data_IF_033403259605
#
_entry.id   IF_033403259605
#
_cell.length_a   1.000
_cell.length_b   1.000
_cell.length_c   1.000
_cell.angle_alpha   90.00
_cell.angle_beta   90.00
_cell.angle_gamma   90.00
#
_symmetry.space_group_name_H-M   'P 1'
#
loop_
_entity.id
_entity.type
_entity.pdbx_description
1 polymer ?
#
# COMPACT_ATOMS: atom_id res chain seq x y z
N UNK A 1 -11.27 -15.03 8.11
CA UNK A 1 -12.38 -14.48 8.68
C UNK A 1 -13.24 -13.41 8.21
N UNK A 2 -14.81 -13.62 8.37
CA UNK A 2 -15.48 -13.31 7.31
C UNK A 2 -15.78 -11.02 7.78
N UNK A 3 -15.53 -11.11 9.55
CA UNK A 3 -15.20 -9.59 9.64
C UNK A 3 -14.18 -8.70 8.97
N UNK A 4 -12.72 -9.38 8.81
CA UNK A 4 -12.12 -8.97 8.22
C UNK A 4 -12.04 -8.67 6.64
N UNK A 5 -12.67 -9.45 5.66
CA UNK A 5 -13.38 -9.19 4.88
C UNK A 5 -14.26 -8.34 4.67
N UNK A 6 -14.87 -8.34 6.06
CA UNK A 6 -16.14 -6.82 5.74
C UNK A 6 -14.92 -5.81 5.86
N UNK A 7 -14.23 -5.30 6.78
CA UNK A 7 -13.23 -4.04 6.80
C UNK A 7 -12.74 -4.03 5.47
N UNK A 8 -12.11 -4.73 4.77
CA UNK A 8 -11.57 -4.57 3.38
C UNK A 8 -12.51 -4.25 2.21
N UNK A 9 -13.80 -4.41 2.44
CA UNK A 9 -14.23 -4.42 1.67
C UNK A 9 -14.86 -2.88 1.84
N UNK A 10 -15.25 -2.43 3.06
CA UNK A 10 -15.24 -1.22 3.88
C UNK A 10 -14.38 -0.21 3.31
N UNK A 11 -13.02 -0.86 3.37
CA UNK A 11 -11.94 0.28 3.47
C UNK A 11 -11.93 0.80 1.40
N UNK A 12 -12.07 -0.49 0.55
CA UNK A 12 -11.87 -0.07 -0.48
C UNK A 12 -13.27 0.76 -1.49
N UNK A 13 -14.77 0.60 -0.59
CA UNK A 13 -15.72 1.17 -0.39
C UNK A 13 -15.32 2.89 -0.23
N UNK A 14 -14.46 2.89 0.83
CA UNK A 14 -14.54 4.40 0.94
C UNK A 14 -13.32 5.02 0.15
N UNK A 15 -12.74 4.37 -0.16
CA UNK A 15 -11.57 5.13 -1.14
C UNK A 15 -11.78 5.24 -2.50
N UNK A 16 -13.03 4.78 -3.08
CA UNK A 16 -13.96 4.70 -4.02
C UNK A 16 -14.53 6.33 -4.14
N UNK A 17 -15.13 6.73 -2.98
CA UNK A 17 -15.74 7.92 -2.51
C UNK A 17 -14.83 9.07 -2.67
N UNK A 18 -13.30 8.66 -1.87
CA UNK A 18 -12.24 9.78 -1.78
C UNK A 18 -11.95 10.04 -2.74
N UNK A 19 -11.60 8.80 -3.77
CA UNK A 19 -11.14 9.02 -5.17
C UNK A 19 -11.60 9.89 -6.52
N UNK A 20 -13.43 9.94 -5.87
CA UNK A 20 -14.22 10.59 -6.71
C UNK A 20 -13.96 12.29 -6.38
N UNK A 21 -13.21 12.43 -5.24
CA UNK A 21 -13.62 14.16 -4.58
C UNK A 21 -12.43 14.33 -5.48
N UNK A 22 -11.56 13.67 -4.96
CA UNK A 22 -9.56 13.79 -5.35
C UNK A 22 -9.24 14.16 -6.67
N UNK A 23 -9.96 13.51 -7.85
CA UNK A 23 -9.66 13.22 -8.89
C UNK A 23 -8.80 12.59 -9.36
N UNK A 24 -8.93 12.13 -10.84
CA UNK A 24 -7.54 11.45 -11.52
C UNK A 24 -6.41 11.58 -11.17
N UNK A 25 -5.90 13.26 -11.74
CA UNK A 25 -4.49 13.69 -11.59
C UNK A 25 -3.85 13.15 -10.05
N UNK A 26 -4.14 13.93 -8.99
CA UNK A 26 -4.08 13.75 -7.84
C UNK A 26 -3.95 11.59 -7.38
N UNK A 27 -4.74 11.28 -7.87
CA UNK A 27 -4.76 9.41 -7.53
C UNK A 27 -4.03 8.84 -8.24
N UNK A 28 -3.43 9.17 -9.32
CA UNK A 28 -2.61 8.98 -10.53
C UNK A 28 -1.14 8.66 -9.43
N UNK A 29 -0.79 10.07 -9.30
CA UNK A 29 0.73 10.22 -8.93
C UNK A 29 1.11 10.00 -7.76
N UNK A 30 -0.17 9.94 -6.18
CA UNK A 30 -0.31 9.36 -5.31
C UNK A 30 -0.04 7.73 -5.46
N UNK A 31 -0.64 6.27 -6.53
CA UNK A 31 -0.86 5.56 -7.37
C UNK A 31 0.75 5.44 -7.43
N UNK A 32 1.10 6.38 -8.49
CA UNK A 32 2.40 6.09 -9.07
C UNK A 32 3.74 5.98 -7.87
N UNK A 33 3.48 7.09 -6.79
CA UNK A 33 4.63 7.11 -5.91
C UNK A 33 4.04 5.84 -4.79
N UNK A 34 2.94 5.21 -4.35
CA UNK A 34 2.91 3.86 -3.43
C UNK A 34 3.95 3.12 -4.53
N UNK A 35 3.44 2.78 -6.28
CA UNK A 35 4.18 1.67 -7.02
C UNK A 35 5.49 2.26 -6.46
N UNK A 36 6.44 3.43 -6.40
CA UNK A 36 8.11 3.51 -6.17
C UNK A 36 8.39 3.23 -4.98
N UNK A 37 7.68 3.99 -4.14
CA UNK A 37 7.70 3.68 -2.43
C UNK A 37 8.24 2.11 -1.99
N UNK A 38 7.19 1.38 -2.86
CA UNK A 38 7.12 0.12 -2.18
C UNK A 38 8.69 -0.74 -2.29
N UNK A 39 9.01 -0.85 -3.66
CA UNK A 39 10.58 -1.37 -3.76
C UNK A 39 11.80 -0.48 -3.02
N UNK A 40 11.78 0.86 -2.78
CA UNK A 40 12.55 1.78 -2.23
C UNK A 40 12.33 1.27 -0.99
N UNK A 41 11.37 1.28 -0.40
CA UNK A 41 11.49 0.92 1.22
C UNK A 41 11.98 -0.53 1.75
N UNK A 42 11.39 -1.28 0.76
CA UNK A 42 11.70 -3.05 0.59
C UNK A 42 13.17 -2.89 0.59
N UNK A 43 13.41 -2.20 0.06
CA UNK A 43 15.49 -2.18 0.20
C UNK A 43 16.08 -1.49 1.21
N UNK A 44 16.09 -0.56 1.48
CA UNK A 44 16.35 0.56 2.83
C UNK A 44 15.51 0.64 4.14
N UNK A 45 14.52 0.02 4.42
CA UNK A 45 14.27 -0.18 5.79
C UNK A 45 14.93 -1.11 6.60
N UNK A 46 15.77 -1.71 6.24
CA UNK A 46 16.79 -2.23 7.15
C UNK A 46 17.65 -0.79 8.02
N UNK A 47 17.84 -0.36 7.16
CA UNK A 47 18.64 1.00 7.87
C UNK A 47 17.97 1.74 9.14
N UNK A 48 16.22 1.77 8.41
CA UNK A 48 15.68 2.40 10.20
C UNK A 48 15.46 0.90 11.09
N UNK A 49 15.39 0.11 10.81
CA UNK A 49 15.33 -0.90 11.58
C UNK A 49 16.48 -1.17 12.77
N UNK A 50 17.63 -1.09 12.06
CA UNK A 50 18.72 -1.05 13.12
C UNK A 50 18.52 0.25 14.26
N UNK A 51 18.21 1.31 13.40
CA UNK A 51 17.69 2.62 14.20
C UNK A 51 17.13 2.06 15.38
N UNK A 52 15.82 1.43 15.00
CA UNK A 52 14.88 1.01 15.78
C UNK A 52 14.83 -0.74 16.89
N UNK A 53 16.10 -1.34 16.75
CA UNK A 53 16.57 -2.39 17.49
C UNK A 53 16.54 -2.19 19.33
N UNK A 54 15.76 -1.06 19.16
CA UNK A 54 15.75 -1.04 21.09
C UNK A 54 13.89 -1.09 21.75
N UNK A 55 13.72 -1.36 20.48
CA UNK A 55 11.74 -1.76 20.41
C UNK A 55 11.89 -3.64 21.03
N UNK A 56 11.25 -3.84 21.94
CA UNK A 56 11.71 -5.69 22.47
C UNK A 56 10.30 -5.58 21.42
N UNK A 57 10.47 -6.70 20.87
CA UNK A 57 9.30 -8.15 20.60
C UNK A 57 10.15 -8.55 19.44
N UNK A 58 9.74 -9.64 18.79
CA UNK A 58 9.91 -10.09 17.55
C UNK A 58 9.16 -9.23 16.25
N UNK A 59 10.69 -8.92 15.48
CA UNK A 59 10.36 -8.33 14.51
C UNK A 59 9.73 -7.03 13.91
N UNK A 60 9.05 -6.75 15.55
CA UNK A 60 8.53 -5.35 15.18
C UNK A 60 9.12 -4.60 14.70
N UNK A 61 10.88 -4.63 15.17
CA UNK A 61 11.56 -3.26 14.50
C UNK A 61 11.34 -3.26 12.81
N UNK A 62 11.35 -4.01 12.39
CA UNK A 62 11.71 -4.74 10.84
C UNK A 62 10.33 -4.36 10.34
N UNK A 63 9.12 -4.63 10.93
CA UNK A 63 7.71 -4.17 10.63
C UNK A 63 7.21 -2.47 10.26
N UNK A 64 7.95 -2.14 11.70
CA UNK A 64 7.71 -0.70 11.85
C UNK A 64 8.54 0.15 11.02
N UNK A 65 9.76 -0.51 10.77
CA UNK A 65 10.94 0.01 9.86
C UNK A 65 10.21 0.23 8.42
N UNK A 66 9.86 -0.54 7.72
CA UNK A 66 9.10 -0.60 6.73
C UNK A 66 8.33 -0.08 6.15
N UNK A 67 6.56 0.21 7.39
CA UNK A 67 6.32 1.00 6.89
C UNK A 67 6.27 3.16 7.02
N UNK A 68 6.96 3.06 7.63
CA UNK A 68 7.98 4.37 8.07
C UNK A 68 8.62 4.70 6.98
N UNK A 69 9.32 3.74 6.78
CA UNK A 69 10.34 4.04 5.09
C UNK A 69 9.60 4.58 4.12
N UNK A 70 8.08 3.58 4.19
CA UNK A 70 7.34 3.95 2.83
C UNK A 70 6.71 5.14 2.98
N UNK A 71 6.38 5.60 4.16
CA UNK A 71 5.68 7.31 4.28
C UNK A 71 7.08 7.95 4.47
N UNK A 72 8.10 7.94 4.40
CA UNK A 72 9.39 8.74 4.38
C UNK A 72 9.41 9.12 2.82
N UNK A 73 9.26 7.90 2.10
CA UNK A 73 9.82 7.74 0.78
C UNK A 73 8.27 8.04 0.10
N UNK A 74 7.23 7.81 0.46
CA UNK A 74 5.95 8.62 -0.11
C UNK A 74 5.77 10.01 -0.30
N UNK A 75 6.62 10.71 1.23
CA UNK A 75 6.55 12.20 1.32
C UNK A 75 7.47 12.90 0.43
N UNK A 76 8.65 12.09 0.55
CA UNK A 76 9.41 12.91 -0.97
C UNK A 76 8.96 12.76 -2.27
N UNK A 77 8.58 11.29 -2.66
CA UNK A 77 7.97 11.33 -3.61
C UNK A 77 6.80 12.79 -4.31
N UNK A 78 6.15 12.89 -3.35
CA UNK A 78 4.53 14.10 -3.19
C UNK A 78 5.05 14.97 -3.56
N UNK A 79 6.53 15.31 -3.28
CA UNK A 79 6.91 16.87 -3.06
C UNK A 79 7.05 16.88 -4.82
N UNK A 80 8.03 15.79 -5.19
CA UNK A 80 8.66 15.71 -6.19
C UNK A 80 7.30 15.56 -7.39
N UNK A 81 6.45 15.16 -6.96
CA UNK A 81 5.04 14.80 -7.91
C UNK A 81 4.22 16.30 -7.90
N UNK A 82 4.60 17.18 -6.73
CA UNK A 82 3.64 18.62 -6.78
C UNK A 82 3.69 19.11 -8.27
N UNK A 83 4.78 19.24 -8.86
CA UNK A 83 5.15 19.89 -9.78
C UNK A 83 4.44 19.50 -10.99
N UNK A 84 4.55 18.49 -11.57
CA UNK A 84 3.97 17.17 -12.64
C UNK A 84 2.07 17.39 -12.54
N UNK A 85 2.12 17.60 -11.14
CA UNK A 85 0.55 16.98 -10.91
C UNK A 85 0.02 18.46 -10.97
N UNK A 86 0.40 19.89 -10.51
CA UNK A 86 0.02 21.15 -11.01
C UNK A 86 0.07 21.28 -12.39
N UNK A 87 0.65 20.85 -13.31
CA UNK A 87 0.52 20.78 -14.60
C UNK A 87 -0.51 20.29 -15.69
N UNK A 88 -0.48 18.79 -15.27
CA UNK A 88 -1.17 17.90 -15.59
C UNK A 88 -3.00 18.05 -15.48
N UNK A 89 -3.05 19.01 -13.70
CA UNK A 89 -4.30 19.50 -13.15
C UNK A 89 -5.07 20.11 -14.54
N UNK A 90 -4.26 21.40 -14.82
CA UNK A 90 -4.57 22.33 -15.49
C UNK A 90 -4.97 22.33 -16.68
N UNK A 91 -4.64 21.60 -17.25
CA UNK A 91 -4.90 20.48 -18.41
C UNK A 91 -6.41 19.46 -18.48
N UNK A 92 -6.64 18.92 -17.22
CA UNK A 92 -7.99 17.54 -17.63
C UNK A 92 -8.26 18.09 -15.99
N UNK A 93 -9.21 19.21 -15.49
CA UNK A 93 -9.57 19.84 -14.35
C UNK A 93 -11.12 19.34 -14.26
N UNK A 94 -11.66 19.40 -15.33
CA UNK A 94 -13.35 19.19 -15.09
C UNK A 94 -13.68 17.67 -16.29
N UNK A 95 -14.77 17.11 -15.30
CA UNK A 95 -15.85 15.85 -15.74
C UNK A 95 -15.72 14.93 -14.95
N UNK A 96 -16.82 14.30 -15.41
CA UNK A 96 -17.39 12.81 -14.92
C UNK A 96 -15.98 12.13 -14.87
N UNK A 97 -15.36 12.06 -16.68
CA UNK A 97 -14.03 11.05 -16.47
C UNK A 97 -13.27 11.15 -15.19
N UNK A 98 -12.88 12.68 -14.99
CA UNK A 98 -11.71 12.99 -13.91
C UNK A 98 -12.27 11.99 -12.55
N UNK A 99 -13.37 12.35 -11.96
CA UNK A 99 -14.27 11.58 -11.31
C UNK A 99 -13.74 10.27 -10.96
N UNK A 100 -14.58 9.65 -11.77
CA UNK A 100 -14.29 8.02 -11.87
C UNK A 100 -13.03 7.42 -12.42
N UNK A 101 -12.51 8.19 -13.18
CA UNK A 101 -10.87 7.52 -13.40
C UNK A 101 -9.98 7.93 -11.59
N UNK A 102 -10.05 9.20 -10.87
CA UNK A 102 -9.92 9.15 -9.25
C UNK A 102 -10.45 8.25 -8.96
N UNK A 103 -11.42 7.38 -8.52
CA UNK A 103 -12.14 6.45 -8.06
C UNK A 103 -11.72 5.38 -8.22
N UNK A 104 -10.99 4.86 -9.31
CA UNK A 104 -10.13 3.35 -10.23
C UNK A 104 -8.96 3.68 -9.44
N UNK A 105 -8.09 4.60 -9.51
CA UNK A 105 -6.76 4.95 -9.16
C UNK A 105 -6.93 4.60 -7.89
N UNK A 106 -7.95 4.89 -6.93
CA UNK A 106 -7.95 5.29 -5.46
C UNK A 106 -8.31 4.25 -5.12
N UNK A 107 -8.89 3.20 -5.94
CA UNK A 107 -9.66 1.77 -5.22
C UNK A 107 -8.34 1.03 -5.82
N UNK A 108 -7.36 1.15 -6.56
CA UNK A 108 -6.13 0.50 -6.85
C UNK A 108 -4.91 0.83 -5.70
N UNK A 109 -4.99 2.24 -5.18
CA UNK A 109 -4.02 2.72 -4.54
C UNK A 109 -4.49 1.85 -2.93
N UNK A 110 -5.68 1.66 -2.77
CA UNK A 110 -6.12 1.08 -1.35
C UNK A 110 -5.97 -0.16 -1.65
N UNK A 111 -6.09 -0.85 -2.48
CA UNK A 111 -5.89 -2.25 -2.64
C UNK A 111 -4.50 -3.15 -2.82
N UNK A 112 -3.74 -2.32 -3.42
CA UNK A 112 -2.33 -2.62 -3.03
C UNK A 112 -1.29 -2.10 -1.70
N UNK A 113 -2.30 -0.78 -1.15
CA UNK A 113 -2.05 -1.09 0.42
C UNK A 113 -2.71 -1.67 1.15
N UNK A 114 -3.48 -2.56 0.67
CA UNK A 114 -4.11 -3.52 1.62
C UNK A 114 -3.46 -5.13 1.61
N UNK A 115 -2.75 -5.40 0.07
CA UNK A 115 -2.04 -6.60 0.24
C UNK A 115 -0.75 -6.22 0.15
N UNK A 116 -0.03 -4.94 0.39
CA UNK A 116 1.54 -4.59 1.17
C UNK A 116 1.41 -4.83 2.48
N UNK A 117 0.44 -4.25 3.23
CA UNK A 117 -0.40 -4.56 4.14
C UNK A 117 -0.05 -6.04 4.94
N UNK A 118 -0.66 -7.01 4.28
CA UNK A 118 -0.85 -8.46 4.11
C UNK A 118 0.88 -8.80 4.67
N UNK A 119 1.01 -8.47 3.30
CA UNK A 119 2.64 -9.41 2.86
C UNK A 119 3.55 -8.64 3.89
N UNK A 120 3.85 -7.97 4.10
CA UNK A 120 4.61 -7.38 5.40
C UNK A 120 4.31 -8.03 6.75
N UNK A 121 2.51 -7.87 6.97
CA UNK A 121 2.21 -8.83 8.51
C UNK A 121 2.83 -10.22 8.18
N UNK A 122 2.38 -10.90 7.00
CA UNK A 122 2.67 -12.45 7.00
C UNK A 122 4.75 -12.88 7.09
N UNK A 123 5.16 -11.58 6.51
CA UNK A 123 6.78 -11.82 6.50
C UNK A 123 7.42 -11.46 7.82
N UNK A 124 6.35 -10.35 8.79
CA UNK A 124 7.42 -9.81 9.91
C UNK A 124 5.64 -10.51 10.89
N UNK A 125 5.29 -11.47 11.77
CA UNK A 125 4.08 -11.74 12.49
C UNK A 125 4.63 -11.02 13.29
N UNK A 126 4.16 -9.67 13.84
CA UNK A 126 4.00 -9.09 15.22
C UNK A 126 2.35 -9.40 15.73
N UNK A 127 1.84 -10.43 15.38
CA UNK A 127 0.71 -10.23 15.96
C UNK A 127 0.18 -11.87 15.46
N UNK A 128 0.13 -12.72 15.66
CA UNK A 128 -0.79 -14.13 15.17
C UNK A 128 -2.15 -14.21 14.93
N UNK A 129 -2.93 -13.28 15.92
CA UNK A 129 -3.90 -13.61 15.70
C UNK A 129 -4.41 -12.80 14.31
N UNK A 130 -3.80 -11.58 14.24
CA UNK A 130 -3.99 -10.79 13.05
C UNK A 130 -3.54 -11.47 11.35
N UNK A 131 -2.46 -11.95 11.49
CA UNK A 131 -1.71 -12.58 10.85
C UNK A 131 -2.64 -14.05 10.18
N UNK A 132 -3.31 -14.59 11.05
CA UNK A 132 -4.36 -15.87 11.09
C UNK A 132 -5.67 -14.83 10.02
N UNK A 133 -5.83 -13.91 10.86
CA UNK A 133 -7.36 -13.21 10.51
C UNK A 133 -7.31 -12.89 8.93
N UNK A 134 -5.67 -11.83 8.39
CA UNK A 134 -5.85 -11.62 7.52
C UNK A 134 -5.41 -12.96 5.95
N UNK A 135 -4.91 -13.98 6.60
CA UNK A 135 -4.87 -15.15 5.68
C UNK A 135 -5.95 -16.01 5.68
N UNK A 136 -6.72 -15.87 6.44
CA UNK A 136 -8.32 -16.82 6.62
C UNK A 136 -9.28 -15.89 5.52
N UNK A 137 -8.93 -14.82 5.30
CA UNK A 137 -9.78 -13.28 4.59
C UNK A 137 -9.72 -14.06 3.36
N UNK A 138 -11.09 -14.40 2.77
CA UNK A 138 -11.30 -14.50 1.18
C UNK A 138 -11.03 -13.33 0.44
N UNK A 139 -11.32 -12.23 0.48
CA UNK A 139 -10.90 -10.68 0.35
C UNK A 139 -9.56 -10.93 -0.10
N UNK A 140 -8.87 -10.55 0.90
CA UNK A 140 -7.16 -10.53 0.82
C UNK A 140 -7.03 -11.53 -0.22
N UNK A 141 -6.94 -12.41 0.48
CA UNK A 141 -6.15 -13.61 -0.54
C UNK A 141 -6.41 -13.40 -2.02
N UNK A 142 -7.69 -13.10 -2.11
CA UNK A 142 -8.58 -12.85 -3.46
C UNK A 142 -7.64 -11.40 -4.26
N UNK A 143 -7.35 -10.66 -3.20
CA UNK A 143 -6.52 -9.18 -3.43
C UNK A 143 -4.86 -9.63 -4.02
N UNK A 144 -4.19 -10.34 -3.24
CA UNK A 144 -2.83 -10.99 -3.27
C UNK A 144 -2.94 -11.63 -4.35
N UNK A 145 -3.74 -12.39 -4.87
CA UNK A 145 -3.69 -13.38 -6.33
C UNK A 145 -4.08 -12.38 -7.43
N UNK A 146 -5.03 -11.28 -7.14
CA UNK A 146 -4.61 -10.59 -8.44
C UNK A 146 -3.70 -9.45 -8.79
N UNK A 147 -3.29 -9.54 -7.54
CA UNK A 147 -2.15 -8.15 -7.52
C UNK A 147 -0.61 -9.25 -7.34
N UNK A 148 -0.48 -9.82 -8.20
CA UNK A 148 1.11 -10.39 -8.33
C UNK A 148 1.83 -10.05 -8.64
N UNK A 149 1.94 -8.88 -9.33
CA UNK A 149 2.81 -7.80 -10.11
C UNK A 149 3.24 -6.80 -8.86
N UNK A 150 2.57 -6.88 -7.80
CA UNK A 150 2.99 -6.08 -6.41
C UNK A 150 4.20 -6.92 -5.82
N UNK A 151 4.37 -8.01 -5.75
CA UNK A 151 5.05 -9.60 -5.44
C UNK A 151 6.09 -9.46 -6.19
N UNK A 152 5.90 -9.02 -7.78
CA UNK A 152 7.53 -9.07 -7.92
C UNK A 152 7.86 -7.72 -8.30
N UNK A 153 7.19 -6.79 -7.63
CA UNK A 153 8.40 -5.40 -7.14
C UNK A 153 8.67 -5.43 -6.11
N UNK A 154 8.32 -6.26 -4.89
CA UNK A 154 8.87 -6.41 -3.64
C UNK A 154 10.53 -7.45 -3.41
N UNK A 155 11.02 -6.86 -2.33
CA UNK A 155 12.07 -7.53 -2.34
C UNK A 155 12.01 -8.95 -1.68
N UNK A 156 13.08 -9.61 -1.85
CA UNK A 156 13.38 -11.53 -2.06
C UNK A 156 12.38 -11.69 -0.83
N UNK A 157 12.74 -11.34 0.80
CA UNK A 157 11.88 -11.45 1.82
C UNK A 157 10.59 -11.51 1.82
N UNK A 158 10.10 -10.41 1.15
CA UNK A 158 8.55 -10.13 1.16
C UNK A 158 7.69 -10.96 0.22
N UNK A 159 8.65 -11.77 -0.78
CA UNK A 159 8.26 -12.13 -1.91
C UNK A 159 7.63 -13.92 -1.35
N UNK A 160 9.23 -13.90 -0.29
CA UNK A 160 9.09 -15.46 0.29
C UNK A 160 7.42 -15.63 1.17
N UNK A 161 6.93 -14.90 1.67
CA UNK A 161 6.32 -14.53 2.74
C UNK A 161 4.85 -14.63 1.92
N UNK A 162 4.83 -13.84 0.86
CA UNK A 162 3.49 -14.13 -0.36
C UNK A 162 3.69 -15.56 -0.42
N UNK A 163 4.85 -16.51 -0.98
CA UNK A 163 4.53 -17.84 -1.26
C UNK A 163 3.99 -19.22 -0.22
N UNK A 164 3.54 -18.42 0.92
CA UNK A 164 3.25 -18.99 2.15
C UNK A 164 1.36 -18.45 2.36
N UNK A 165 1.03 -17.85 1.74
CA UNK A 165 -0.59 -17.25 1.89
C UNK A 165 -1.02 -17.58 0.53
#
# INVERSE_FOLDING_TARGET
MIWVSIIAALVLFFSIIGGLKEGAVKQFFTLLATLIAIPIAGVSYQVLAGWLSFIPGQNWENFIAFFVMMAVVSILLYFVFIIPGRMFKKSWDVGVSFAVLGAVFSLFNAAIGIVVFALVLNAYPIIDWLARAMSGSGVIVWLVSQMSFIQAVLPEVLRQAAAMV
#
